data_IF_144667586064
#
_entry.id   IF_144667586064
#
_cell.length_a   1.000
_cell.length_b   1.000
_cell.length_c   1.000
_cell.angle_alpha   90.00
_cell.angle_beta   90.00
_cell.angle_gamma   90.00
#
_symmetry.space_group_name_H-M   'P 1'
#
loop_
_entity.id
_entity.type
_entity.pdbx_description
1 polymer ?
#
# COMPACT_ATOMS: atom_id res chain seq x y z
N UNK A 1 -24.33 -9.88 -29.87
CA UNK A 1 -23.38 -8.75 -28.92
C UNK A 1 -23.89 -8.72 -27.76
N UNK A 2 -23.69 -9.46 -27.04
CA UNK A 2 -23.46 -9.10 -25.70
C UNK A 2 -23.10 -8.27 -24.95
N UNK A 3 -23.80 -7.46 -24.44
CA UNK A 3 -23.77 -5.95 -23.47
C UNK A 3 -22.89 -6.59 -22.39
N UNK A 4 -21.42 -6.10 -22.59
CA UNK A 4 -20.44 -6.62 -21.50
C UNK A 4 -21.23 -5.72 -20.16
N UNK A 5 -22.24 -5.99 -18.90
CA UNK A 5 -22.79 -5.31 -17.79
C UNK A 5 -21.36 -4.53 -17.17
N UNK A 6 -21.28 -3.25 -17.59
CA UNK A 6 -19.91 -3.23 -15.73
C UNK A 6 -20.27 -3.10 -15.12
N UNK A 7 -19.76 -4.29 -14.55
CA UNK A 7 -19.28 -4.56 -13.23
C UNK A 7 -19.26 -2.97 -12.33
N UNK A 8 -20.18 -2.77 -12.01
CA UNK A 8 -20.29 -1.36 -11.21
C UNK A 8 -19.46 -1.91 -9.59
N UNK A 9 -18.35 -2.05 -9.55
CA UNK A 9 -17.94 -2.70 -8.21
C UNK A 9 -18.32 -1.75 -7.54
N UNK A 10 -19.11 -2.39 -6.29
CA UNK A 10 -19.35 -1.06 -5.52
C UNK A 10 -18.48 -0.79 -4.66
N UNK A 11 -18.38 0.36 -4.29
CA UNK A 11 -17.03 1.02 -3.55
C UNK A 11 -17.66 0.10 -2.10
N UNK A 12 -16.49 -0.22 -1.84
CA UNK A 12 -16.79 -0.76 -0.41
C UNK A 12 -16.43 0.55 0.73
N UNK A 13 -16.72 0.53 1.76
CA UNK A 13 -16.46 1.02 2.61
C UNK A 13 -15.50 0.03 3.66
N UNK A 14 -14.38 0.17 4.04
CA UNK A 14 -13.47 -0.36 5.51
C UNK A 14 -14.40 -0.26 6.42
N UNK A 15 -15.69 0.33 7.03
CA UNK A 15 -16.16 0.66 7.98
C UNK A 15 -17.15 0.07 8.03
N UNK A 16 -17.44 -0.88 6.53
CA UNK A 16 -18.93 -1.15 6.55
C UNK A 16 -18.41 -3.14 6.57
N UNK A 17 -17.43 -3.08 5.90
CA UNK A 17 -16.34 -4.45 5.78
C UNK A 17 -16.05 -4.73 7.11
N UNK A 18 -15.35 -3.92 7.73
CA UNK A 18 -15.11 -4.48 9.16
C UNK A 18 -16.38 -4.69 10.42
N UNK A 19 -17.87 -3.89 9.92
CA UNK A 19 -19.01 -4.31 10.63
C UNK A 19 -19.67 -5.66 10.31
N UNK A 20 -19.02 -6.07 8.84
CA UNK A 20 -19.94 -6.80 8.53
C UNK A 20 -18.63 -7.88 8.82
N UNK A 21 -17.78 -8.09 8.97
CA UNK A 21 -16.73 -9.19 9.21
C UNK A 21 -16.84 -9.44 10.56
N UNK A 22 -16.86 -8.36 11.44
CA UNK A 22 -17.09 -8.93 13.14
C UNK A 22 -18.39 -9.30 13.05
N UNK A 23 -19.22 -8.78 12.80
CA UNK A 23 -20.48 -9.77 13.05
C UNK A 23 -20.67 -10.90 12.54
N UNK A 24 -20.23 -11.59 11.38
CA UNK A 24 -20.27 -12.36 11.01
C UNK A 24 -18.90 -13.67 11.62
N UNK A 25 -17.73 -13.00 12.05
CA UNK A 25 -16.94 -13.84 12.41
C UNK A 25 -16.92 -14.45 13.92
N UNK A 26 -17.55 -13.49 15.21
CA UNK A 26 -18.07 -13.77 16.28
C UNK A 26 -17.49 -14.29 17.24
N UNK A 27 -15.89 -14.06 16.97
CA UNK A 27 -15.15 -15.05 18.23
C UNK A 27 -13.49 -14.54 18.86
N UNK A 28 -13.25 -13.08 18.48
CA UNK A 28 -12.05 -12.74 18.99
C UNK A 28 -12.66 -11.61 20.21
N UNK A 29 -11.84 -11.35 21.21
CA UNK A 29 -12.27 -10.30 22.75
C UNK A 29 -12.51 -8.83 22.24
N UNK A 30 -12.39 -8.84 20.89
CA UNK A 30 -13.18 -7.65 20.73
C UNK A 30 -14.56 -7.39 20.53
N UNK A 31 -15.21 -8.53 20.19
CA UNK A 31 -16.55 -8.75 19.75
C UNK A 31 -17.28 -8.49 21.35
N UNK A 32 -16.59 -8.10 22.87
CA UNK A 32 -17.59 -7.84 23.23
C UNK A 32 -18.14 -5.81 23.63
N UNK A 33 -17.17 -5.28 22.29
CA UNK A 33 -17.32 -4.06 22.48
C UNK A 33 -18.07 -3.97 20.54
N UNK A 34 -19.15 -4.77 20.16
CA UNK A 34 -19.74 -5.26 18.65
C UNK A 34 -20.79 -5.78 18.89
N UNK A 35 -22.35 -5.43 19.06
CA UNK A 35 -23.08 -6.56 19.29
C UNK A 35 -24.31 -6.43 18.06
N UNK A 36 -24.53 -7.22 17.67
CA UNK A 36 -25.68 -7.67 16.36
C UNK A 36 -26.82 -8.04 17.60
N UNK A 37 -28.19 -7.44 17.77
CA UNK A 37 -28.93 -8.10 18.43
C UNK A 37 -30.52 -7.04 17.30
N UNK A 38 -31.29 -7.79 17.75
CA UNK A 38 -32.67 -7.28 17.03
C UNK A 38 -32.64 -6.87 15.96
N UNK A 39 -31.94 -7.20 15.35
CA UNK A 39 -31.84 -6.49 13.95
C UNK A 39 -31.07 -5.24 13.38
N UNK A 40 -30.01 -5.06 14.42
CA UNK A 40 -29.45 -3.93 14.37
C UNK A 40 -28.12 -4.08 15.00
N UNK A 41 -27.08 -3.36 14.42
CA UNK A 41 -25.73 -3.16 15.21
C UNK A 41 -25.36 -2.05 16.47
N UNK A 42 -24.99 -2.55 17.91
CA UNK A 42 -24.45 -1.58 18.28
C UNK A 42 -23.35 -1.84 18.53
N UNK A 43 -22.14 -0.33 18.83
CA UNK A 43 -21.01 -0.48 19.14
C UNK A 43 -21.34 0.76 20.25
N UNK A 44 -19.58 0.46 21.11
CA UNK A 44 -19.64 1.38 22.08
C UNK A 44 -18.84 3.13 21.36
N UNK A 45 -18.75 4.05 22.26
CA UNK A 45 -17.93 4.91 21.52
C UNK A 45 -16.63 4.65 21.16
N UNK A 46 -15.81 3.93 22.16
CA UNK A 46 -14.37 3.24 21.33
C UNK A 46 -14.52 2.63 20.42
N UNK A 47 -15.13 1.83 20.48
CA UNK A 47 -15.41 1.38 18.87
C UNK A 47 -15.89 2.12 17.81
N UNK A 48 -16.72 3.34 17.80
CA UNK A 48 -16.61 3.79 16.75
C UNK A 48 -16.00 4.80 16.92
N UNK A 49 -14.90 4.93 17.59
CA UNK A 49 -13.51 5.95 17.23
C UNK A 49 -12.89 5.39 16.23
N UNK A 50 -12.16 3.78 16.77
CA UNK A 50 -11.76 2.92 16.18
C UNK A 50 -12.60 2.85 14.51
N UNK A 51 -13.32 2.41 14.58
CA UNK A 51 -14.17 2.36 13.28
C UNK A 51 -13.70 3.46 11.93
N UNK A 52 -14.06 4.74 12.71
CA UNK A 52 -13.59 6.11 11.62
C UNK A 52 -12.53 6.58 12.08
N UNK A 53 -11.28 6.02 12.70
CA UNK A 53 -10.11 6.48 13.00
C UNK A 53 -10.16 7.69 13.15
N UNK A 54 -10.98 8.20 14.87
CA UNK A 54 -10.92 9.12 15.61
C UNK A 54 -10.29 9.15 16.72
N UNK A 55 -9.86 9.56 17.82
CA UNK A 55 -10.70 10.03 19.26
C UNK A 55 -11.97 9.66 19.87
N UNK A 56 -11.77 9.27 20.91
CA UNK A 56 -13.21 9.06 21.42
C UNK A 56 -13.56 10.31 21.93
N UNK A 57 -13.17 11.19 22.10
CA UNK A 57 -13.63 12.62 22.57
C UNK A 57 -14.07 13.31 21.17
N UNK A 58 -13.48 13.34 19.88
CA UNK A 58 -14.24 13.72 18.35
C UNK A 58 -15.92 13.04 18.51
N UNK A 59 -15.90 11.50 18.85
CA UNK A 59 -16.85 10.73 18.59
C UNK A 59 -18.37 11.84 19.78
N UNK A 60 -17.71 11.31 20.69
CA UNK A 60 -18.40 11.96 22.07
C UNK A 60 -18.81 13.56 21.50
N UNK A 61 -18.05 14.84 21.17
CA UNK A 61 -18.87 15.75 20.29
C UNK A 61 -19.67 15.80 19.28
N UNK A 62 -19.38 14.51 18.30
CA UNK A 62 -20.20 14.19 17.24
C UNK A 62 -21.96 13.98 17.45
N UNK A 63 -21.67 13.39 18.52
CA UNK A 63 -22.98 12.35 19.38
C UNK A 63 -23.63 13.40 20.27
N UNK A 64 -23.06 14.51 20.48
CA UNK A 64 -23.86 15.59 21.58
C UNK A 64 -24.50 16.60 20.27
N UNK A 65 -23.41 17.05 19.33
CA UNK A 65 -24.05 17.81 18.29
C UNK A 65 -25.16 17.06 17.62
N UNK A 66 -25.34 15.80 17.47
CA UNK A 66 -26.33 14.95 16.62
C UNK A 66 -27.66 15.83 17.47
N UNK A 67 -27.67 15.03 18.95
CA UNK A 67 -29.10 15.35 20.04
C UNK A 67 -29.27 16.82 19.95
N UNK A 68 -28.18 17.37 20.26
CA UNK A 68 -28.34 19.24 19.93
C UNK A 68 -28.85 19.42 18.55
N UNK A 69 -28.92 18.88 17.22
CA UNK A 69 -29.16 19.44 15.90
C UNK A 69 -30.55 18.63 16.08
N UNK A 70 -31.20 17.60 17.27
CA UNK A 70 -32.32 17.02 16.71
C UNK A 70 -32.41 15.74 16.21
N UNK A 71 -31.45 15.39 15.58
CA UNK A 71 -30.98 14.73 14.20
C UNK A 71 -31.46 13.21 14.82
N UNK A 72 -31.10 13.01 15.97
CA UNK A 72 -31.65 11.59 16.92
C UNK A 72 -32.13 12.11 17.89
N UNK A 73 -32.81 10.78 18.41
CA UNK A 73 -33.68 11.20 20.03
C UNK A 73 -32.54 9.73 20.70
N UNK A 74 -32.27 10.49 22.40
CA UNK A 74 -30.81 9.63 23.00
C UNK A 74 -31.98 8.00 23.03
N UNK A 75 -33.06 8.32 23.43
CA UNK A 75 -33.95 7.48 24.24
C UNK A 75 -34.19 6.19 23.10
N UNK A 76 -33.75 6.32 21.89
CA UNK A 76 -34.16 5.66 20.46
C UNK A 76 -32.41 5.09 20.52
N UNK A 77 -31.64 5.82 20.79
CA UNK A 77 -30.36 5.49 20.00
C UNK A 77 -29.47 4.87 20.96
N UNK A 78 -29.51 4.89 22.34
CA UNK A 78 -28.91 3.98 23.59
C UNK A 78 -29.25 2.16 23.75
N UNK A 79 -28.56 2.22 24.59
CA UNK A 79 -28.46 1.09 25.40
C UNK A 79 -27.59 0.61 25.83
N UNK A 80 -27.81 0.21 27.05
CA UNK A 80 -26.60 0.14 28.25
C UNK A 80 -26.52 -1.63 28.13
N UNK A 81 -25.95 -1.94 27.92
CA UNK A 81 -24.86 -3.44 28.54
C UNK A 81 -24.11 -3.70 29.38
N UNK A 82 -24.18 -4.82 30.19
CA UNK A 82 -23.14 -4.91 31.38
C UNK A 82 -22.01 -5.83 30.88
N UNK A 83 -21.33 -5.43 30.82
CA UNK A 83 -19.46 -5.94 30.67
C UNK A 83 -19.15 -6.43 31.97
N UNK A 84 -18.88 -7.43 32.21
CA UNK A 84 -17.72 -8.32 33.28
C UNK A 84 -16.32 -7.62 32.24
N UNK A 85 -15.32 -7.43 33.01
CA UNK A 85 -14.06 -7.58 32.80
C UNK A 85 -12.97 -7.79 34.06
N UNK A 86 -11.88 -8.42 33.87
CA UNK A 86 -11.38 -9.16 34.91
C UNK A 86 -10.19 -8.29 34.86
N UNK A 87 -9.97 -7.53 36.04
CA UNK A 87 -9.03 -6.44 36.45
C UNK A 87 -7.90 -6.73 37.43
N UNK A 88 -6.80 -7.66 36.84
CA UNK A 88 -6.12 -8.24 38.09
C UNK A 88 -6.97 -9.70 38.71
N UNK A 89 -6.91 -9.33 40.00
CA UNK A 89 -7.81 -10.49 40.27
C UNK A 89 -9.53 -10.48 40.90
N UNK A 90 -9.67 -8.99 40.53
CA UNK A 90 -11.23 -8.99 40.37
C UNK A 90 -12.04 -8.47 39.34
N UNK A 91 -12.99 -9.47 39.10
CA UNK A 91 -14.15 -9.29 38.10
C UNK A 91 -14.66 -8.11 38.44
N UNK A 92 -14.56 -7.01 37.73
CA UNK A 92 -15.29 -5.93 37.30
C UNK A 92 -16.75 -5.45 36.64
N UNK A 93 -17.84 -5.62 36.87
CA UNK A 93 -19.28 -5.37 36.00
C UNK A 93 -19.29 -3.94 36.12
N UNK A 94 -19.46 -3.40 34.69
CA UNK A 94 -20.34 -2.22 34.36
C UNK A 94 -20.89 -1.81 33.55
N UNK A 95 -21.67 -0.98 33.45
CA UNK A 95 -23.10 -0.35 32.39
C UNK A 95 -22.18 -0.07 30.93
N UNK A 96 -22.22 -1.05 30.31
CA UNK A 96 -21.52 0.05 28.56
C UNK A 96 -22.37 1.05 28.09
N UNK A 97 -22.47 2.11 27.46
CA UNK A 97 -23.88 2.84 26.53
C UNK A 97 -22.62 2.20 25.23
N UNK A 98 -23.80 1.20 24.65
CA UNK A 98 -23.54 1.28 23.10
C UNK A 98 -24.73 1.93 22.63
N UNK A 99 -24.17 2.12 20.95
CA UNK A 99 -25.02 3.52 20.13
C UNK A 99 -25.41 1.90 18.84
N UNK A 100 -26.84 2.27 18.61
CA UNK A 100 -27.30 1.69 17.27
C UNK A 100 -26.52 1.99 16.03
N UNK A 101 -27.28 1.70 15.02
CA UNK A 101 -26.15 1.70 13.63
C UNK A 101 -27.00 3.40 13.02
N UNK A 102 -28.22 3.48 13.31
CA UNK A 102 -28.31 5.40 12.82
C UNK A 102 -27.48 6.07 13.72
N UNK A 103 -27.31 5.69 14.93
CA UNK A 103 -25.96 6.94 15.53
C UNK A 103 -24.75 6.59 14.81
N UNK A 104 -24.36 5.31 14.88
CA UNK A 104 -22.84 5.24 14.13
C UNK A 104 -22.90 5.51 12.45
N UNK A 105 -24.07 5.36 11.67
CA UNK A 105 -24.22 5.82 10.42
C UNK A 105 -24.23 7.96 10.68
N UNK A 106 -24.89 8.26 11.76
CA UNK A 106 -24.47 9.66 11.73
C UNK A 106 -23.32 10.23 12.31
N UNK A 107 -22.67 9.77 12.91
CA UNK A 107 -21.39 9.75 13.72
C UNK A 107 -20.55 9.82 11.96
N UNK A 108 -20.91 8.91 11.38
CA UNK A 108 -19.72 8.69 9.93
C UNK A 108 -20.31 9.76 9.19
N UNK A 109 -21.13 10.30 9.19
CA UNK A 109 -21.50 12.09 8.20
C UNK A 109 -20.85 12.98 8.60
N UNK A 110 -20.71 13.28 10.31
CA UNK A 110 -19.86 13.99 11.15
C UNK A 110 -18.32 14.27 10.72
N UNK A 111 -17.71 12.68 10.26
CA UNK A 111 -16.39 13.19 10.93
C UNK A 111 -15.73 13.32 9.62
N UNK A 112 -14.42 13.51 9.76
CA UNK A 112 -13.82 14.67 8.67
C UNK A 112 -12.89 14.17 8.66
N UNK A 113 -12.46 12.66 8.02
CA UNK A 113 -11.16 11.91 7.07
C UNK A 113 -11.12 11.18 6.32
N UNK A 114 -10.56 10.50 5.53
CA UNK A 114 -10.88 9.59 4.50
C UNK A 114 -11.12 8.19 5.00
N UNK A 115 -11.26 7.79 5.78
CA UNK A 115 -12.01 6.40 6.76
C UNK A 115 -13.99 6.60 6.12
N UNK A 116 -13.95 7.78 6.71
CA UNK A 116 -15.44 8.39 7.32
C UNK A 116 -15.89 8.97 5.53
N UNK A 117 -14.99 9.66 4.64
CA UNK A 117 -14.77 9.56 3.11
C UNK A 117 -15.58 8.84 2.09
N UNK A 118 -14.61 7.44 2.71
CA UNK A 118 -14.95 6.56 1.82
C UNK A 118 -16.50 6.03 2.36
N UNK A 119 -16.60 5.85 3.71
CA UNK A 119 -17.93 5.57 4.22
C UNK A 119 -19.25 6.64 3.46
N UNK A 120 -18.98 7.60 3.70
CA UNK A 120 -19.98 8.66 2.06
C UNK A 120 -20.20 7.99 1.07
N UNK A 121 -18.78 8.18 -0.11
CA UNK A 121 -19.17 7.67 -0.86
C UNK A 121 -19.84 6.28 -1.42
N UNK A 122 -19.43 5.31 -0.50
CA UNK A 122 -20.48 3.98 -0.11
C UNK A 122 -21.67 4.15 -0.11
N UNK A 123 -22.37 5.13 1.13
CA UNK A 123 -23.53 5.27 1.60
C UNK A 123 -24.12 5.93 0.68
N UNK A 124 -23.44 6.57 -0.56
CA UNK A 124 -24.33 7.88 -1.25
C UNK A 124 -24.51 7.36 -2.69
N UNK A 125 -23.85 6.22 -2.97
CA UNK A 125 -24.14 4.92 -3.40
C UNK A 125 -25.39 4.09 -3.24
N UNK A 126 -25.50 3.82 -2.56
CA UNK A 126 -26.36 3.05 -1.72
C UNK A 126 -27.96 4.26 -2.13
N UNK A 127 -28.12 5.40 -1.23
CA UNK A 127 -29.14 5.84 -1.63
C UNK A 127 -29.54 6.30 -2.95
N UNK A 128 -28.27 6.51 -3.60
CA UNK A 128 -28.51 6.85 -5.70
C UNK A 128 -29.49 5.45 -5.78
N UNK A 129 -28.63 4.78 -5.87
CA UNK A 129 -28.96 3.14 -6.37
C UNK A 129 -30.54 2.75 -5.82
N UNK A 130 -30.94 3.17 -4.63
CA UNK A 130 -31.79 2.98 -3.94
C UNK A 130 -33.18 3.91 -4.17
N UNK A 131 -32.84 5.59 -4.95
CA UNK A 131 -33.31 5.74 -5.53
C UNK A 131 -34.02 5.87 -6.64
N UNK A 132 -33.00 5.42 -7.60
CA UNK A 132 -32.91 5.11 -9.15
C UNK A 132 -33.90 3.79 -9.08
N UNK A 133 -33.18 3.02 -8.55
CA UNK A 133 -33.79 1.45 -9.27
C UNK A 133 -34.84 1.05 -7.84
N UNK A 134 -35.36 1.58 -6.64
CA UNK A 134 -36.00 0.94 -5.66
C UNK A 134 -35.57 0.19 -4.37
N UNK A 135 -34.53 -0.55 -5.12
CA UNK A 135 -33.92 -1.44 -3.75
C UNK A 135 -32.49 -1.66 -4.03
N UNK A 136 -31.85 -1.79 -3.17
CA UNK A 136 -30.12 -1.96 -2.55
C UNK A 136 -29.78 -3.22 -2.52
N UNK A 137 -28.99 -4.33 -3.20
CA UNK A 137 -28.84 -5.89 -2.81
C UNK A 137 -27.08 -5.35 -2.96
N UNK A 138 -26.53 -6.35 -2.15
CA UNK A 138 -25.24 -6.63 -1.90
C UNK A 138 -25.32 -8.29 -2.44
N UNK A 139 -25.29 -8.57 -3.52
CA UNK A 139 -25.36 -9.61 -4.48
C UNK A 139 -24.40 -10.36 -4.26
N UNK A 140 -22.71 -9.76 -4.31
CA UNK A 140 -22.00 -10.71 -3.81
C UNK A 140 -21.66 -11.41 -2.58
N UNK A 141 -22.23 -10.19 -1.64
CA UNK A 141 -22.05 -10.62 -0.33
C UNK A 141 -23.15 -11.93 0.06
N UNK A 142 -24.24 -11.68 -0.32
CA UNK A 142 -25.40 -12.63 -0.52
C UNK A 142 -24.65 -14.34 -1.31
N UNK A 143 -23.89 -14.07 -2.07
CA UNK A 143 -23.40 -15.35 -2.97
C UNK A 143 -22.83 -16.10 -1.94
N UNK A 144 -21.67 -15.19 -1.43
CA UNK A 144 -20.58 -15.68 0.08
C UNK A 144 -21.24 -16.00 1.15
N UNK A 145 -22.10 -16.55 1.09
CA UNK A 145 -23.12 -16.78 2.58
C UNK A 145 -23.02 -15.53 3.55
N UNK A 146 -22.87 -14.63 3.21
CA UNK A 146 -23.16 -13.16 4.46
C UNK A 146 -21.56 -12.29 4.67
N UNK A 147 -20.64 -13.19 4.14
CA UNK A 147 -19.27 -11.88 4.47
C UNK A 147 -18.63 -12.12 2.86
N UNK A 148 -17.97 -10.68 2.75
CA UNK A 148 -17.32 -10.98 1.41
C UNK A 148 -15.98 -11.54 2.26
N UNK A 149 -15.49 -11.51 2.73
CA UNK A 149 -14.19 -12.33 3.58
C UNK A 149 -14.51 -13.33 4.18
N UNK A 150 -14.49 -14.20 2.87
CA UNK A 150 -14.77 -16.01 3.26
C UNK A 150 -13.06 -16.35 3.36
N UNK A 151 -13.19 -18.02 3.68
CA UNK A 151 -12.12 -18.55 3.31
C UNK A 151 -11.29 -18.55 1.96
N UNK A 152 -12.65 -18.42 0.92
CA UNK A 152 -12.19 -18.42 -0.29
C UNK A 152 -11.39 -17.18 -0.79
N UNK A 153 -12.11 -15.61 -0.23
CA UNK A 153 -11.38 -14.70 -0.15
C UNK A 153 -9.68 -14.67 -0.34
N UNK A 154 -9.61 -15.25 1.00
CA UNK A 154 -8.43 -15.41 1.77
C UNK A 154 -7.18 -16.08 1.15
N UNK A 155 -7.81 -17.90 0.56
CA UNK A 155 -6.91 -18.50 -0.09
C UNK A 155 -6.49 -17.48 -1.82
N UNK A 156 -7.67 -16.70 -2.51
CA UNK A 156 -7.28 -16.21 -3.42
C UNK A 156 -6.40 -14.65 -3.11
N UNK A 157 -6.80 -14.57 -2.35
CA UNK A 157 -5.55 -13.28 -1.14
C UNK A 157 -3.92 -13.62 -1.08
N UNK A 158 -3.83 -15.04 -1.06
CA UNK A 158 -2.91 -15.83 -0.34
C UNK A 158 -2.33 -15.84 -2.13
N UNK A 159 -3.07 -16.25 -2.56
CA UNK A 159 -2.69 -17.07 -4.08
C UNK A 159 -2.19 -15.48 -4.64
N UNK A 160 -2.51 -14.58 -5.04
CA UNK A 160 -2.54 -13.16 -5.17
C UNK A 160 -1.43 -12.13 -4.99
N UNK A 161 -0.79 -12.48 -3.34
CA UNK A 161 0.27 -12.65 -2.86
C UNK A 161 1.79 -12.80 -3.41
N UNK A 162 1.52 -14.40 -3.32
CA UNK A 162 3.00 -15.46 -4.43
C UNK A 162 2.44 -14.71 -5.68
N UNK A 163 2.10 -14.88 -6.31
CA UNK A 163 1.88 -14.13 -8.06
C UNK A 163 3.04 -12.27 -7.72
N UNK A 164 2.44 -11.79 -6.79
CA UNK A 164 3.33 -10.64 -6.52
C UNK A 164 4.77 -11.09 -6.39
N UNK A 165 5.27 -11.88 -5.32
CA UNK A 165 6.43 -12.26 -5.20
C UNK A 165 7.12 -12.95 -6.44
N UNK A 166 6.70 -14.03 -7.11
CA UNK A 166 6.83 -14.38 -8.13
C UNK A 166 7.42 -13.33 -9.43
N UNK A 167 6.30 -12.56 -9.69
CA UNK A 167 6.74 -11.54 -10.44
C UNK A 167 8.60 -10.93 -10.64
N UNK A 168 8.64 -10.57 -11.74
CA UNK A 168 9.76 -9.67 -11.98
C UNK A 168 10.35 -8.48 -11.93
N UNK A 169 8.66 -8.25 -11.52
CA UNK A 169 8.27 -6.66 -11.85
C UNK A 169 9.42 -5.95 -10.43
N UNK A 170 9.48 -4.51 -10.69
CA UNK A 170 10.58 -3.71 -9.89
C UNK A 170 9.70 -3.86 -8.54
N UNK A 171 11.28 -3.69 -7.54
CA UNK A 171 10.33 -3.87 -6.15
C UNK A 171 9.39 -2.67 -5.54
N UNK A 172 9.36 -1.53 -5.97
CA UNK A 172 8.46 -0.91 -5.95
C UNK A 172 7.41 -0.92 -5.80
N UNK A 173 7.15 -1.84 -7.28
CA UNK A 173 5.36 -2.35 -7.81
C UNK A 173 4.94 -3.49 -7.16
N UNK A 174 6.12 -4.20 -6.55
CA UNK A 174 5.65 -5.50 -5.62
C UNK A 174 4.94 -4.42 -3.97
N UNK A 175 5.28 -3.79 -3.87
CA UNK A 175 4.65 -3.15 -2.76
C UNK A 175 3.75 -2.31 -3.02
N UNK A 176 3.83 -1.39 -3.85
CA UNK A 176 2.38 -1.28 -4.48
C UNK A 176 0.92 -2.09 -4.32
N UNK A 177 1.28 -2.64 -5.04
CA UNK A 177 0.65 -4.00 -5.78
C UNK A 177 0.34 -5.03 -4.29
N UNK A 178 0.98 -4.95 -3.70
CA UNK A 178 0.16 -5.31 -1.98
C UNK A 178 -1.04 -4.32 -1.55
N UNK A 179 -0.19 -3.01 -1.47
CA UNK A 179 -0.92 -1.85 -1.19
C UNK A 179 -2.36 -1.81 -1.67
N UNK A 180 -2.64 -2.56 -3.18
CA UNK A 180 -3.74 -2.65 -3.69
C UNK A 180 -4.75 -3.92 -3.69
N UNK A 181 -4.54 -4.29 -2.48
CA UNK A 181 -5.22 -5.70 -1.81
C UNK A 181 -5.95 -5.22 -0.44
N UNK A 182 -5.80 -4.10 -0.37
CA UNK A 182 -6.32 -3.74 0.61
C UNK A 182 -8.00 -3.22 0.45
N UNK A 183 -8.68 -3.61 1.83
CA UNK A 183 -9.87 -4.34 1.14
C UNK A 183 -10.80 -2.50 1.24
N UNK A 184 -10.15 -1.70 1.54
CA UNK A 184 -10.79 -0.11 1.21
C UNK A 184 -10.17 0.64 -0.07
N UNK A 185 -9.15 -0.42 -0.71
CA UNK A 185 -8.61 0.19 -1.86
C UNK A 185 -9.55 0.96 -2.81
N UNK A 186 -8.57 2.43 -3.01
CA UNK A 186 -9.28 3.03 -4.12
C UNK A 186 -8.33 3.85 -4.53
N UNK A 187 -8.17 3.56 -5.60
CA UNK A 187 -7.10 4.06 -7.19
C UNK A 187 -7.10 6.07 -6.84
N UNK A 188 -7.97 6.65 -6.52
CA UNK A 188 -8.80 7.72 -6.91
C UNK A 188 -8.50 8.31 -5.51
N UNK A 189 -8.04 7.69 -4.69
CA UNK A 189 -8.07 8.41 -3.06
C UNK A 189 -6.44 9.10 -3.26
N UNK A 190 -6.57 10.73 -2.33
CA UNK A 190 -5.35 11.43 -2.29
C UNK A 190 -4.34 10.52 -1.42
N UNK A 191 -4.69 9.61 -0.47
CA UNK A 191 -3.63 8.84 0.57
C UNK A 191 -2.77 7.78 -0.27
N UNK A 192 -3.71 7.12 -2.00
CA UNK A 192 -3.62 6.21 -2.74
C UNK A 192 -2.24 6.90 -3.57
N UNK A 193 -2.57 7.95 -3.82
CA UNK A 193 -1.46 8.95 -5.27
C UNK A 193 -0.39 9.35 -4.28
N UNK A 194 -0.55 9.58 -2.57
CA UNK A 194 0.71 9.81 -1.71
C UNK A 194 1.36 8.88 -1.52
N UNK A 195 1.00 7.80 -1.16
CA UNK A 195 1.56 6.43 -0.81
C UNK A 195 2.05 5.87 -1.94
N UNK A 196 1.65 5.78 -3.47
CA UNK A 196 2.41 5.59 -4.34
C UNK A 196 3.83 6.60 -4.71
N UNK A 197 3.02 7.54 -4.03
CA UNK A 197 4.63 8.67 -4.19
C UNK A 197 5.39 8.62 -3.79
N UNK A 198 5.47 8.25 -1.96
CA UNK A 198 5.95 8.00 -0.88
C UNK A 198 7.04 6.67 -1.05
N UNK A 199 6.36 5.49 -1.61
CA UNK A 199 7.08 4.37 -1.60
C UNK A 199 8.43 3.84 -2.01
N UNK A 200 8.60 4.57 -3.25
CA UNK A 200 9.78 4.32 -3.96
C UNK A 200 11.02 5.59 -3.44
N UNK A 201 10.47 6.65 -2.43
CA UNK A 201 11.75 7.45 -1.62
C UNK A 201 11.79 6.67 -0.45
N UNK A 202 10.61 5.93 0.39
CA UNK A 202 10.86 5.66 1.44
C UNK A 202 12.14 4.06 1.42
N UNK A 203 11.35 3.46 0.48
CA UNK A 203 12.36 2.50 0.42
C UNK A 203 13.73 2.31 -0.14
N UNK A 204 14.48 3.62 -0.95
CA UNK A 204 15.70 4.04 -1.37
C UNK A 204 16.33 4.81 -0.17
N UNK A 205 15.54 5.42 0.88
CA UNK A 205 16.30 6.42 1.89
C UNK A 205 16.49 5.17 3.07
N UNK A 206 15.64 3.97 3.15
CA UNK A 206 15.87 3.05 4.14
C UNK A 206 16.98 2.61 3.91
N UNK A 207 17.83 2.34 2.62
CA UNK A 207 19.05 1.48 2.28
C UNK A 207 20.02 2.08 2.59
N UNK A 208 19.85 3.44 1.88
CA UNK A 208 21.29 4.46 1.76
C UNK A 208 20.92 5.97 1.96
N UNK A 209 19.80 6.10 2.47
CA UNK A 209 19.83 7.69 3.48
C UNK A 209 19.57 8.59 2.55
N UNK A 210 19.06 8.42 1.46
CA UNK A 210 18.92 9.24 0.31
C UNK A 210 17.63 8.75 -0.43
N UNK A 211 16.95 9.83 -1.29
CA UNK A 211 15.97 9.50 -2.10
C UNK A 211 16.28 9.46 -3.69
N UNK A 212 15.40 9.14 -4.38
CA UNK A 212 15.77 8.69 -5.73
C UNK A 212 16.56 9.53 -6.41
N UNK A 213 15.62 10.89 -6.34
CA UNK A 213 16.69 11.90 -6.78
C UNK A 213 18.04 12.29 -6.45
N UNK A 214 18.26 12.16 -5.44
CA UNK A 214 18.99 12.09 -4.60
C UNK A 214 20.31 11.75 -4.92
N UNK A 215 20.07 10.08 -5.01
CA UNK A 215 20.99 8.64 -5.33
C UNK A 215 21.33 9.34 -7.23
N UNK A 216 20.54 10.04 -8.16
CA UNK A 216 20.49 9.85 -9.33
C UNK A 216 21.95 11.56 -9.01
N UNK A 217 21.24 12.71 -8.74
CA UNK A 217 21.84 13.78 -8.26
C UNK A 217 23.34 13.13 -7.86
N UNK A 218 23.63 12.79 -6.83
CA UNK A 218 25.01 12.51 -5.77
C UNK A 218 25.65 11.75 -6.91
N UNK A 219 25.48 10.28 -7.57
CA UNK A 219 26.06 9.27 -8.24
C UNK A 219 26.27 9.84 -9.65
N UNK A 220 25.51 10.07 -10.16
CA UNK A 220 25.36 10.35 -11.84
C UNK A 220 26.75 11.35 -11.92
N UNK A 221 27.68 11.16 -12.01
CA UNK A 221 29.39 11.49 -12.63
C UNK A 221 30.07 11.27 -13.88
N UNK A 222 30.16 11.59 -15.18
CA UNK A 222 30.85 11.68 -15.94
C UNK A 222 32.35 11.05 -16.00
N UNK A 223 32.97 11.69 -14.79
CA UNK A 223 34.54 11.20 -14.64
C UNK A 223 34.81 9.91 -13.89
N UNK A 224 33.32 9.32 -13.71
CA UNK A 224 33.45 7.98 -13.13
C UNK A 224 33.02 6.87 -13.99
N UNK A 225 33.57 5.25 -13.98
CA UNK A 225 33.80 4.23 -15.10
C UNK A 225 32.17 4.52 -14.89
N UNK A 226 31.50 3.83 -15.93
CA UNK A 226 30.11 4.01 -16.42
C UNK A 226 29.23 4.53 -15.60
N UNK A 227 29.75 6.18 -15.76
CA UNK A 227 29.23 7.42 -14.82
C UNK A 227 28.65 6.65 -13.75
N UNK A 228 29.16 5.37 -12.87
CA UNK A 228 29.04 5.59 -11.70
C UNK A 228 27.32 4.79 -11.53
N UNK A 229 26.97 4.10 -12.84
CA UNK A 229 26.06 3.25 -13.12
C UNK A 229 26.86 1.85 -12.40
N UNK A 230 25.93 1.17 -11.66
CA UNK A 230 26.32 -0.36 -11.39
C UNK A 230 25.81 -1.54 -12.12
N UNK A 231 24.26 -0.95 -12.85
CA UNK A 231 23.55 -2.23 -13.85
C UNK A 231 22.94 -1.33 -14.47
N UNK A 232 22.49 -1.15 -15.80
CA UNK A 232 21.86 -0.96 -16.88
C UNK A 232 21.39 -2.18 -18.37
N UNK A 233 20.56 -1.69 -18.97
CA UNK A 233 20.26 -2.80 -20.10
C UNK A 233 21.79 -3.01 -21.01
N UNK A 234 21.82 -4.06 -21.14
CA UNK A 234 23.12 -4.57 -21.86
C UNK A 234 24.37 -4.64 -21.02
N UNK A 235 24.38 -4.15 -19.34
CA UNK A 235 25.22 -4.30 -18.63
C UNK A 235 25.99 -5.44 -18.28
N UNK A 236 27.31 -5.51 -18.16
CA UNK A 236 28.58 -4.39 -18.09
C UNK A 236 29.10 -4.31 -19.62
N UNK A 237 28.90 -5.02 -20.38
CA UNK A 237 29.59 -4.40 -21.49
C UNK A 237 29.02 -3.52 -22.65
N UNK A 238 27.26 -3.60 -22.52
CA UNK A 238 26.63 -2.37 -23.57
C UNK A 238 26.71 -1.10 -23.17
N UNK A 239 26.06 -0.39 -23.87
CA UNK A 239 26.75 1.28 -24.30
C UNK A 239 25.46 1.68 -23.28
N UNK A 240 25.54 2.75 -22.03
CA UNK A 240 25.20 3.26 -21.79
C UNK A 240 24.08 4.12 -22.72
N UNK A 241 22.46 4.88 -21.95
CA UNK A 241 21.75 5.07 -23.22
C UNK A 241 20.96 6.40 -21.81
N UNK A 242 20.54 7.36 -22.26
CA UNK A 242 19.97 8.14 -21.88
C UNK A 242 18.67 7.52 -21.19
N UNK A 243 18.01 7.13 -20.93
CA UNK A 243 16.99 6.66 -20.34
C UNK A 243 17.27 5.52 -19.00
N UNK A 244 19.19 4.99 -19.09
CA UNK A 244 19.19 4.47 -17.98
C UNK A 244 20.03 5.25 -17.02
N UNK A 245 20.42 6.38 -16.92
CA UNK A 245 20.78 7.26 -16.10
C UNK A 245 19.87 8.09 -15.52
N UNK A 246 18.47 7.68 -16.00
CA UNK A 246 17.59 8.80 -15.00
C UNK A 246 17.01 7.39 -14.17
N UNK A 247 17.53 6.39 -13.82
CA UNK A 247 16.75 5.29 -13.05
C UNK A 247 17.93 5.04 -11.70
N UNK A 248 17.17 5.72 -10.73
CA UNK A 248 17.84 5.65 -9.08
C UNK A 248 18.49 3.99 -9.10
N UNK A 249 18.03 2.92 -9.49
CA UNK A 249 18.15 1.69 -9.00
C UNK A 249 19.00 1.37 -9.92
N UNK A 250 19.63 2.01 -10.75
CA UNK A 250 21.19 1.82 -11.85
C UNK A 250 22.17 2.47 -11.01
N UNK A 251 22.16 3.13 -10.36
CA UNK A 251 23.41 3.47 -9.26
C UNK A 251 23.36 2.87 -8.13
N UNK A 252 22.36 1.94 -7.72
CA UNK A 252 22.94 1.02 -6.61
C UNK A 252 24.02 0.14 -6.02
N UNK A 253 24.42 0.07 -5.52
CA UNK A 253 25.45 -0.92 -5.40
C UNK A 253 24.57 -2.49 -5.05
N UNK A 254 25.74 -3.84 -5.37
CA UNK A 254 24.79 -5.24 -5.32
C UNK A 254 24.49 -5.16 -3.60
N UNK A 255 25.28 -4.82 -2.91
CA UNK A 255 24.85 -4.56 -1.63
C UNK A 255 23.38 -4.21 -1.15
N UNK A 256 23.40 -2.68 -1.51
CA UNK A 256 22.02 -2.10 -1.37
C UNK A 256 21.33 -2.92 -2.28
N UNK A 257 21.02 -3.28 -2.87
CA UNK A 257 20.08 -4.18 -3.74
C UNK A 257 19.90 -5.12 -2.98
N UNK A 258 20.72 -5.65 -2.71
CA UNK A 258 20.26 -6.95 -1.57
C UNK A 258 19.60 -6.66 -0.85
N UNK A 259 20.02 -5.73 0.06
CA UNK A 259 19.27 -5.14 1.28
C UNK A 259 17.95 -4.23 0.67
N UNK A 260 16.85 -4.02 -0.37
CA UNK A 260 16.13 -3.23 -1.00
C UNK A 260 15.23 -5.00 -1.14
N UNK A 261 16.00 -5.73 -1.72
CA UNK A 261 15.16 -7.20 -1.90
C UNK A 261 14.81 -7.84 -0.83
N UNK A 262 15.70 -7.56 0.69
CA UNK A 262 15.46 -8.26 1.51
C UNK A 262 14.17 -7.59 2.59
N UNK A 263 13.60 -6.26 1.96
CA UNK A 263 12.95 -5.35 2.63
C UNK A 263 11.82 -5.91 2.02
N UNK A 264 11.71 -5.84 0.50
CA UNK A 264 10.86 -6.36 -0.20
C UNK A 264 9.86 -7.22 0.21
N UNK A 265 10.72 -8.83 -0.04
CA UNK A 265 10.68 -10.13 0.82
C UNK A 265 10.26 -10.14 2.13
N UNK A 266 10.52 -9.25 2.79
CA UNK A 266 9.49 -9.77 4.05
C UNK A 266 9.01 -8.87 4.48
N UNK A 267 8.48 -7.87 3.71
CA UNK A 267 7.10 -7.02 4.02
C UNK A 267 6.27 -8.08 2.93
N UNK A 268 6.22 -9.05 1.50
CA UNK A 268 5.75 -10.23 0.96
C UNK A 268 5.31 -10.92 1.93
N UNK A 269 6.50 -11.61 3.18
CA UNK A 269 6.21 -12.54 4.22
C UNK A 269 4.71 -12.00 5.10
N UNK A 270 5.04 -10.80 5.27
CA UNK A 270 4.35 -10.37 6.50
C UNK A 270 2.81 -9.90 5.59
N UNK A 271 2.60 -9.86 4.34
CA UNK A 271 1.66 -9.69 3.92
C UNK A 271 0.75 -11.14 3.46
N UNK A 272 1.58 -12.39 3.52
CA UNK A 272 1.04 -13.33 3.44
C UNK A 272 0.83 -14.07 4.92
N UNK A 273 1.11 -13.49 5.68
CA UNK A 273 0.74 -14.39 6.98
C UNK A 273 -0.27 -13.51 7.78
N UNK A 274 -0.56 -12.39 7.56
CA UNK A 274 -1.95 -11.82 7.39
C UNK A 274 -2.63 -12.64 6.62
N UNK A 275 -3.01 -12.47 5.36
CA UNK A 275 -3.60 -13.66 4.99
C UNK A 275 -4.08 -15.13 5.57
N UNK A 276 -3.04 -15.60 5.47
CA UNK A 276 -3.25 -16.91 6.03
C UNK A 276 -3.80 -16.93 7.67
N UNK A 277 -3.42 -16.12 8.26
CA UNK A 277 -4.14 -15.63 9.61
C UNK A 277 -5.59 -15.07 9.42
N UNK A 278 -6.39 -15.12 8.53
CA UNK A 278 -7.36 -14.19 7.97
C UNK A 278 -7.59 -12.88 8.28
N UNK A 279 -6.97 -12.21 8.49
CA UNK A 279 -6.61 -10.80 8.95
C UNK A 279 -6.66 -9.91 7.82
N UNK A 280 -8.04 -8.94 7.70
CA UNK A 280 -8.33 -8.10 6.77
C UNK A 280 -7.08 -7.00 6.84
N UNK A 281 -6.53 -6.17 5.95
CA UNK A 281 -5.52 -4.92 6.19
C UNK A 281 -6.23 -3.93 5.10
N UNK A 282 -6.42 -2.62 5.52
CA UNK A 282 -6.46 -1.54 5.56
C UNK A 282 -5.48 -0.63 4.22
N UNK A 283 -6.10 0.08 3.90
CA UNK A 283 -4.73 0.84 3.24
C UNK A 283 -3.59 1.70 4.20
N UNK A 284 -4.47 2.19 5.50
CA UNK A 284 -3.70 2.46 6.41
C UNK A 284 -3.24 1.71 7.12
N UNK A 285 -3.41 0.39 7.41
CA UNK A 285 -2.87 -0.48 7.90
C UNK A 285 -1.26 -1.20 7.04
N UNK A 286 -1.83 -0.62 5.70
CA UNK A 286 -0.78 -1.40 4.98
C UNK A 286 0.56 -0.08 5.26
N UNK A 287 0.11 1.05 5.15
CA UNK A 287 1.37 2.13 5.42
C UNK A 287 1.52 2.25 6.71
N UNK A 288 0.82 2.32 7.61
CA UNK A 288 1.50 1.85 8.89
C UNK A 288 2.23 1.13 9.35
N UNK A 289 2.09 -0.68 8.55
CA UNK A 289 3.25 -1.84 8.94
C UNK A 289 4.26 -1.28 7.87
N UNK A 290 4.68 -0.15 6.90
CA UNK A 290 5.63 -0.85 5.81
C UNK A 290 6.70 0.07 6.53
N UNK A 291 5.79 1.09 7.54
CA UNK A 291 6.59 2.10 8.36
C UNK A 291 7.59 1.33 9.72
N UNK A 292 6.42 0.71 10.15
CA UNK A 292 6.89 0.03 11.65
C UNK A 292 8.13 -0.97 11.14
N UNK A 293 7.83 -1.91 10.05
CA UNK A 293 9.04 -2.20 8.93
C UNK A 293 10.13 -1.90 9.34
N UNK A 294 10.55 -0.53 8.46
CA UNK A 294 11.49 0.63 8.25
C UNK A 294 12.03 0.82 9.66
N UNK A 295 11.13 1.06 10.50
CA UNK A 295 11.99 1.11 11.55
C UNK A 295 12.35 0.28 12.98
N UNK A 296 12.42 -1.06 12.46
CA UNK A 296 12.09 -2.12 13.57
C UNK A 296 14.14 -2.77 13.25
N UNK A 297 14.17 -2.91 11.35
CA UNK A 297 15.26 -2.64 11.21
C UNK A 297 16.23 -2.03 11.37
N UNK A 298 15.64 -0.54 12.45
CA UNK A 298 16.88 0.17 12.67
C UNK A 298 17.39 1.00 11.24
N UNK A 299 16.56 0.94 10.40
CA UNK A 299 16.30 2.19 9.52
C UNK A 299 15.83 3.42 9.44
N UNK A 300 16.26 4.22 8.95
CA UNK A 300 15.98 5.81 9.17
C UNK A 300 14.59 5.78 8.04
N UNK A 301 13.31 6.33 8.53
CA UNK A 301 12.55 6.77 7.22
C UNK A 301 12.58 8.36 7.02
N UNK A 302 12.34 8.04 5.67
CA UNK A 302 12.31 9.25 5.22
C UNK A 302 10.69 9.90 6.26
N UNK A 303 10.97 11.32 6.33
CA UNK A 303 9.86 12.18 7.56
C UNK A 303 9.73 13.44 6.59
N UNK A 304 10.99 14.14 5.48
CA UNK A 304 10.40 14.97 4.69
C UNK A 304 10.51 14.37 3.15
N UNK A 305 10.11 15.26 2.11
CA UNK A 305 10.45 15.04 0.51
C UNK A 305 11.83 14.45 -0.09
N UNK A 306 12.90 14.48 0.95
CA UNK A 306 14.12 14.80 0.51
C UNK A 306 14.79 16.14 -0.01
N UNK A 307 16.09 16.75 -0.41
CA UNK A 307 16.47 17.97 -0.80
C UNK A 307 16.97 17.99 -2.46
N UNK A 308 16.46 17.03 -2.85
CA UNK A 308 16.90 17.25 -4.24
C UNK A 308 15.66 16.90 -5.06
N UNK A 309 14.88 17.80 -6.09
CA UNK A 309 13.90 17.47 -6.82
C UNK A 309 14.01 16.37 -7.76
N UNK A 310 12.81 15.76 -8.63
CA UNK A 310 13.17 14.78 -9.84
C UNK A 310 13.52 15.24 -11.15
N UNK A 311 13.70 16.59 -11.34
CA UNK A 311 13.67 17.53 -12.52
C UNK A 311 14.53 17.60 -12.31
N UNK A 312 15.36 18.27 -11.13
CA UNK A 312 16.44 18.75 -10.88
C UNK A 312 17.80 17.64 -10.83
N UNK A 313 17.84 16.51 -10.12
CA UNK A 313 18.28 15.09 -10.88
C UNK A 313 18.17 15.09 -11.69
N UNK A 314 17.19 14.49 -12.55
CA UNK A 314 16.97 14.69 -14.74
C UNK A 314 17.76 14.92 -15.25
N UNK A 315 17.40 16.85 -15.07
CA UNK A 315 18.89 17.30 -15.71
C UNK A 315 20.12 17.23 -15.40
N UNK A 316 20.94 17.25 -14.58
CA UNK A 316 21.87 16.98 -14.01
C UNK A 316 22.27 15.45 -14.66
N UNK A 317 21.35 14.67 -14.32
CA UNK A 317 22.41 13.20 -15.06
C UNK A 317 22.19 12.73 -16.33
N UNK A 318 21.24 13.73 -17.00
CA UNK A 318 21.33 13.94 -18.66
C UNK A 318 22.25 14.92 -18.63
N UNK A 319 23.08 16.09 -18.16
CA UNK A 319 23.90 16.94 -18.29
C UNK A 319 25.27 15.87 -18.32
N UNK A 320 25.65 15.29 -16.96
CA UNK A 320 26.60 14.28 -17.06
C UNK A 320 26.50 13.29 -18.22
N UNK A 321 25.37 12.96 -18.79
CA UNK A 321 25.65 11.78 -20.13
C UNK A 321 25.68 12.27 -21.26
N UNK A 322 25.51 13.57 -21.59
CA UNK A 322 26.09 14.56 -22.66
C UNK A 322 27.43 14.61 -22.83
N UNK A 323 28.67 14.62 -21.47
CA UNK A 323 29.66 14.44 -21.17
C UNK A 323 29.97 12.91 -21.39
N UNK A 324 29.92 12.13 -20.87
CA UNK A 324 30.32 10.38 -20.90
C UNK A 324 30.05 9.98 -22.18
N UNK A 325 28.89 10.23 -22.97
CA UNK A 325 29.10 9.71 -24.41
C UNK A 325 29.84 9.90 -25.36
N UNK A 326 30.72 11.21 -25.19
CA UNK A 326 31.74 11.24 -25.29
C UNK A 326 33.02 10.13 -25.80
N UNK A 327 33.29 10.12 -23.89
CA UNK A 327 33.93 9.37 -23.90
C UNK A 327 33.85 7.53 -23.89
N UNK A 328 32.33 7.38 -23.59
CA UNK A 328 31.99 6.38 -24.18
C UNK A 328 31.91 5.81 -25.55
N UNK A 329 32.13 6.61 -26.87
CA UNK A 329 31.80 6.93 -27.74
C UNK A 329 33.72 6.05 -28.88
N UNK A 330 33.92 7.02 -27.75
CA UNK A 330 35.73 6.51 -28.04
C UNK A 330 36.34 5.23 -27.34
N UNK A 331 35.24 4.50 -26.05
CA UNK A 331 36.22 3.31 -25.78
C UNK A 331 34.97 2.29 -26.60
N UNK A 332 34.18 2.98 -26.98
CA UNK A 332 33.06 1.36 -27.56
C UNK A 332 33.75 0.61 -28.70
N UNK A 333 33.93 -0.57 -28.08
CA UNK A 333 34.30 -1.48 -28.99
C UNK A 333 33.07 -2.36 -29.95
N UNK A 334 32.55 -2.49 -30.98
CA UNK A 334 31.36 -3.00 -31.22
C UNK A 334 31.47 -5.18 -31.65
N UNK A 335 30.58 -5.71 -31.72
CA UNK A 335 30.72 -7.10 -31.71
C UNK A 335 31.92 -7.63 -32.77
N UNK A 336 31.94 -6.56 -34.25
CA UNK A 336 32.30 -6.66 -35.23
C UNK A 336 33.78 -6.19 -35.13
N UNK A 337 33.92 -5.17 -34.14
CA UNK A 337 35.23 -4.90 -33.63
C UNK A 337 36.00 -6.10 -33.20
N UNK A 338 35.49 -6.46 -32.49
CA UNK A 338 35.92 -7.43 -31.57
C UNK A 338 36.40 -8.86 -32.10
N UNK A 339 35.30 -9.13 -32.92
CA UNK A 339 35.47 -10.26 -34.12
C UNK A 339 37.05 -9.97 -35.22
N UNK A 340 36.75 -9.01 -35.28
CA UNK A 340 38.16 -8.75 -36.86
C UNK A 340 39.77 -8.68 -35.91
N UNK A 341 39.60 -8.38 -34.29
CA UNK A 341 40.44 -8.59 -33.70
C UNK A 341 40.83 -10.02 -33.06
N UNK A 342 39.51 -10.75 -32.91
CA UNK A 342 40.19 -12.16 -32.53
C UNK A 342 40.96 -12.96 -33.64
N UNK A 343 39.81 -12.59 -35.22
CA UNK A 343 40.45 -13.19 -36.18
C UNK A 343 42.02 -12.91 -36.64
N UNK A 344 42.29 -11.49 -36.29
CA UNK A 344 43.75 -11.25 -36.43
C UNK A 344 44.80 -11.33 -35.18
N UNK A 345 44.30 -12.17 -34.19
CA UNK A 345 45.12 -12.28 -32.90
C UNK A 345 44.99 -14.23 -33.26
N UNK A 346 44.32 -14.82 -34.17
CA UNK A 346 44.69 -16.05 -34.80
C UNK A 346 45.61 -16.51 -36.07
N UNK A 347 44.78 -15.46 -36.73
CA UNK A 347 46.10 -15.36 -38.03
C UNK A 347 47.76 -15.16 -37.45
N UNK A 348 47.92 -14.12 -36.34
CA UNK A 348 49.25 -13.78 -36.12
C UNK A 348 49.55 -14.89 -34.95
N UNK A 349 49.04 -15.85 -34.43
CA UNK A 349 49.46 -17.00 -33.71
C UNK A 349 50.17 -18.65 -34.91
N UNK A 350 48.86 -18.29 -35.87
CA UNK A 350 49.57 -19.47 -37.08
C UNK A 350 50.82 -18.97 -37.25
N UNK A 351 50.91 -17.75 -37.87
CA UNK A 351 51.62 -17.19 -38.59
C UNK A 351 53.39 -17.55 -37.04
N UNK A 352 53.41 -17.68 -36.04
CA UNK A 352 54.31 -17.96 -35.53
C UNK A 352 54.95 -19.65 -35.09
N UNK A 353 53.15 -20.36 -35.61
CA UNK A 353 53.72 -22.12 -35.48
C UNK A 353 54.31 -22.78 -36.68
N UNK A 354 53.92 -21.40 -37.88
CA UNK A 354 54.82 -21.74 -38.95
C UNK A 354 56.16 -21.46 -39.28
N UNK A 355 56.67 -20.69 -38.18
CA UNK A 355 58.33 -20.37 -38.33
C UNK A 355 58.80 -21.30 -36.97
#
# INVERSE_FOLDING_TARGET
MSRKSKDTSIIHSSAAEYLTYVAATGGSDESIELRYENENIWLTQKMMAALYGVDVRTVNDHIKKIYGDSELSQEATIRKYRIVQTEGNRQVSRDVIHYNLQMIIAVGFKVNNERAVQFRKWANTIVKDFTIKGWVMDDERLKNGGSQLTKEYFDKLIDKVREIRLSERRFYQKVTDIYATAVDYDPAAKATHRFFAAVQNKLHYSVHGQTAAEVIYNRADSEKEHMGLTNWDGSPNGKIHSYDVIVAKNYLSEDELRKLERIVSAYLDFAEDMAERHIPMTMEDWEERLNSFLTLWDRTVLKDNGKISAELAKAHALSEFEKYRVIQDRLYQSDFDRMMLEIQSIESKEDKDNE
#
